data_IF_169818575594
#
_entry.id   IF_169818575594
#
_cell.length_a   1.000
_cell.length_b   1.000
_cell.length_c   1.000
_cell.angle_alpha   90.00
_cell.angle_beta   90.00
_cell.angle_gamma   90.00
#
_symmetry.space_group_name_H-M   'P 1'
#
loop_
_entity.id
_entity.type
_entity.pdbx_description
1 polymer ?
#
# COMPACT_ATOMS: atom_id res chain seq x y z
N UNK A 1 14.79 -7.06 -4.83
CA UNK A 1 16.25 -6.82 -6.03
C UNK A 1 17.23 -7.67 -4.67
N UNK A 2 17.95 -8.26 -5.08
CA UNK A 2 18.88 -8.98 -4.28
C UNK A 2 20.73 -8.88 -5.10
N UNK A 3 22.05 -8.66 -3.94
CA UNK A 3 22.77 -9.11 -3.80
C UNK A 3 23.22 -10.09 -4.95
N UNK A 4 24.51 -10.71 -5.74
CA UNK A 4 24.99 -11.42 -5.83
C UNK A 4 25.11 -12.34 -5.38
N UNK A 5 24.80 -12.58 -3.77
CA UNK A 5 24.70 -13.69 -2.82
C UNK A 5 23.52 -14.16 -2.27
N UNK A 6 22.60 -13.53 -3.02
CA UNK A 6 20.71 -13.57 -2.89
C UNK A 6 20.48 -12.92 -1.73
N UNK A 7 21.31 -11.98 -1.34
CA UNK A 7 20.76 -11.24 -0.24
C UNK A 7 19.97 -9.99 -0.61
N UNK A 8 19.12 -9.74 0.16
CA UNK A 8 17.89 -9.20 0.06
C UNK A 8 18.22 -7.46 0.59
N UNK A 9 18.15 -6.74 -0.58
CA UNK A 9 18.97 -5.37 -1.03
C UNK A 9 17.55 -4.63 -0.72
N UNK A 10 16.51 -4.93 -1.44
CA UNK A 10 15.11 -4.14 -1.23
C UNK A 10 13.74 -5.35 -1.37
N UNK A 11 13.17 -5.37 -0.77
CA UNK A 11 11.75 -6.36 -1.15
C UNK A 11 10.28 -5.70 -1.15
N UNK A 12 9.27 -5.97 -1.72
CA UNK A 12 7.72 -5.81 -1.91
C UNK A 12 7.30 -6.57 -0.18
N UNK A 13 6.44 -5.81 0.40
CA UNK A 13 5.73 -6.46 1.71
C UNK A 13 4.55 -5.95 1.86
N UNK A 14 3.50 -6.96 1.77
CA UNK A 14 1.90 -6.20 2.00
C UNK A 14 1.57 -5.38 3.51
N UNK A 15 1.29 -4.59 3.71
CA UNK A 15 0.39 -3.96 4.77
C UNK A 15 -0.90 -4.19 4.46
N UNK A 16 -1.83 -3.94 5.37
CA UNK A 16 -2.90 -3.74 5.32
C UNK A 16 -3.93 -2.75 5.88
N UNK A 17 -4.22 -1.68 5.41
CA UNK A 17 -5.17 -0.33 6.13
C UNK A 17 -6.48 -0.92 5.55
N UNK A 18 -6.98 -0.80 7.44
CA UNK A 18 -8.93 0.12 7.50
C UNK A 18 -9.28 0.92 7.50
N UNK A 19 -9.78 0.61 6.67
CA UNK A 19 -11.05 1.61 6.03
C UNK A 19 -12.47 2.06 6.34
N UNK A 20 -13.20 3.01 5.80
CA UNK A 20 -14.00 2.28 6.39
C UNK A 20 -15.15 3.57 5.12
N UNK A 21 -15.80 3.38 4.23
CA UNK A 21 -16.33 4.50 3.09
C UNK A 21 -17.33 5.05 3.77
N UNK A 22 -17.23 6.17 3.81
CA UNK A 22 -18.27 7.13 4.27
C UNK A 22 -19.87 7.46 3.61
N UNK A 23 -20.20 6.61 2.57
CA UNK A 23 -21.47 6.14 1.83
C UNK A 23 -22.09 5.04 2.87
N UNK A 24 -21.35 4.34 3.42
CA UNK A 24 -21.79 2.69 4.01
C UNK A 24 -22.36 3.38 5.61
N UNK A 25 -21.83 4.76 6.19
CA UNK A 25 -21.97 4.90 7.40
C UNK A 25 -23.31 6.03 7.19
N UNK A 26 -23.97 4.96 8.19
CA UNK A 26 -25.03 5.57 8.79
C UNK A 26 -25.45 6.89 10.14
N UNK A 27 -24.51 6.96 10.75
CA UNK A 27 -24.84 7.34 12.06
C UNK A 27 -23.47 7.95 12.14
N UNK A 28 -22.71 9.26 12.25
CA UNK A 28 -21.07 9.75 12.03
C UNK A 28 -20.92 9.31 14.06
N UNK A 29 -22.09 9.43 14.63
CA UNK A 29 -21.74 9.95 16.09
C UNK A 29 -21.39 8.28 17.06
N UNK A 30 -22.67 7.25 16.10
CA UNK A 30 -22.51 5.88 16.41
C UNK A 30 -21.22 5.23 15.82
N UNK A 31 -20.72 5.45 14.79
CA UNK A 31 -19.46 5.13 14.00
C UNK A 31 -18.29 5.54 14.89
N UNK A 32 -18.07 6.85 15.63
CA UNK A 32 -16.71 7.76 16.25
C UNK A 32 -16.66 6.73 17.70
N UNK A 33 -18.11 6.53 17.93
CA UNK A 33 -18.20 5.59 19.34
C UNK A 33 -17.49 4.61 19.13
N UNK A 34 -17.47 3.68 18.61
CA UNK A 34 -17.35 2.29 17.72
C UNK A 34 -16.26 2.07 17.22
N UNK A 35 -15.56 3.00 16.56
CA UNK A 35 -14.58 3.10 16.00
C UNK A 35 -13.37 3.58 18.00
N UNK A 36 -13.97 4.76 18.22
CA UNK A 36 -13.13 5.08 19.83
C UNK A 36 -12.71 2.88 20.49
N UNK A 37 -13.90 2.50 20.78
CA UNK A 37 -14.19 1.16 21.43
C UNK A 37 -13.28 0.02 20.70
N UNK A 38 -12.98 -0.17 19.41
CA UNK A 38 -12.41 -1.10 18.77
C UNK A 38 -11.12 -0.90 18.83
N UNK A 39 -10.95 0.53 18.58
CA UNK A 39 -9.37 0.51 18.14
C UNK A 39 -8.55 1.42 19.11
N UNK A 40 -9.29 1.73 20.49
CA UNK A 40 -9.07 1.95 21.48
C UNK A 40 -7.93 3.39 21.32
N UNK A 41 -8.70 4.21 20.74
CA UNK A 41 -8.75 5.55 20.08
C UNK A 41 -8.55 6.52 21.30
N UNK A 42 -7.70 7.38 21.69
CA UNK A 42 -6.86 8.75 22.02
C UNK A 42 -7.63 9.56 21.77
N UNK A 43 -7.60 11.03 22.29
CA UNK A 43 -8.17 11.88 21.83
C UNK A 43 -8.06 12.35 20.92
N UNK A 44 -6.44 12.46 20.30
CA UNK A 44 -6.38 13.10 19.44
C UNK A 44 -6.56 12.36 17.60
N UNK A 45 -6.69 10.82 18.56
CA UNK A 45 -6.94 10.04 16.90
C UNK A 45 -8.64 10.20 16.62
N UNK A 46 -9.46 10.34 17.84
CA UNK A 46 -10.77 10.70 17.92
C UNK A 46 -11.10 12.29 16.76
N UNK A 47 -10.31 12.88 17.15
CA UNK A 47 -10.25 14.70 16.61
C UNK A 47 -9.84 14.78 15.22
N UNK A 48 -9.01 12.92 15.01
CA UNK A 48 -8.57 13.25 13.03
C UNK A 48 -10.04 12.50 12.57
N UNK A 49 -10.10 11.78 12.92
CA UNK A 49 -11.52 10.79 12.88
C UNK A 49 -12.69 12.43 11.94
N UNK A 50 -12.54 12.69 13.45
CA UNK A 50 -14.09 14.07 12.75
C UNK A 50 -13.29 14.65 11.83
N UNK A 51 -12.18 14.96 11.71
CA UNK A 51 -11.34 15.94 10.75
C UNK A 51 -11.63 15.29 9.22
N UNK A 52 -11.36 13.81 9.08
CA UNK A 52 -11.60 12.98 8.12
C UNK A 52 -12.70 13.10 7.49
N UNK A 53 -14.01 12.74 8.44
CA UNK A 53 -15.47 13.07 8.19
C UNK A 53 -16.15 14.24 7.44
N UNK A 54 -15.15 15.77 7.85
CA UNK A 54 -15.55 17.16 7.71
C UNK A 54 -15.05 17.16 6.29
N UNK A 55 -14.03 16.70 5.98
CA UNK A 55 -13.30 16.83 4.76
C UNK A 55 -14.44 16.09 3.60
N UNK A 56 -14.78 17.30 3.03
CA UNK A 56 -15.81 16.67 1.84
C UNK A 56 -15.17 15.70 0.69
N UNK A 57 -14.13 16.39 0.43
CA UNK A 57 -13.12 15.79 -0.75
C UNK A 57 -12.89 14.17 -0.41
N UNK A 58 -12.71 13.70 0.84
CA UNK A 58 -12.12 12.06 1.10
C UNK A 58 -13.95 11.52 1.38
N UNK A 59 -13.45 10.32 0.20
CA UNK A 59 -14.65 9.25 0.27
C UNK A 59 -14.66 8.06 1.16
N UNK A 60 -13.18 7.58 1.65
CA UNK A 60 -12.78 6.98 2.65
C UNK A 60 -12.42 7.68 3.62
N UNK A 61 -12.48 6.76 5.10
CA UNK A 61 -11.90 7.11 6.46
C UNK A 61 -11.15 6.16 6.38
N UNK A 62 -10.05 6.56 7.26
CA UNK A 62 -8.77 6.00 7.21
C UNK A 62 -8.86 5.93 8.92
N UNK A 63 -9.31 4.50 9.45
CA UNK A 63 -8.86 3.89 10.78
C UNK A 63 -7.85 3.62 11.39
N UNK A 64 -6.97 3.08 10.77
CA UNK A 64 -5.42 2.25 10.69
C UNK A 64 -4.49 2.36 9.74
N UNK A 65 -3.77 2.26 10.10
CA UNK A 65 -3.02 1.77 8.99
C UNK A 65 -1.46 1.06 9.25
N UNK A 66 -0.65 0.32 7.91
CA UNK A 66 0.04 -0.80 8.43
C UNK A 66 -0.08 -1.45 8.98
N UNK A 67 -1.07 -1.96 9.13
CA UNK A 67 -1.45 -3.39 10.10
C UNK A 67 -1.09 -4.68 9.36
N UNK A 68 -0.92 -5.47 10.38
CA UNK A 68 -0.45 -6.78 9.98
C UNK A 68 -1.41 -7.80 10.23
N UNK A 69 -1.32 -8.57 9.26
CA UNK A 69 -2.43 -9.79 9.12
C UNK A 69 -3.09 -10.12 10.70
N UNK A 70 -2.00 -10.25 11.22
CA UNK A 70 -2.38 -11.17 12.88
C UNK A 70 -3.42 -9.86 14.01
N UNK A 71 -2.72 -8.62 13.66
CA UNK A 71 -3.43 -7.63 14.71
C UNK A 71 -5.00 -7.15 13.38
N UNK A 72 -5.37 -7.42 12.45
CA UNK A 72 -6.54 -7.44 11.86
C UNK A 72 -7.45 -8.46 12.31
N UNK A 73 -6.83 -9.98 12.37
CA UNK A 73 -7.51 -10.74 12.97
C UNK A 73 -8.20 -10.99 14.43
N UNK A 74 -7.39 -9.81 14.92
CA UNK A 74 -7.72 -9.73 16.55
C UNK A 74 -8.97 -8.61 16.20
N UNK A 75 -8.75 -7.47 15.21
CA UNK A 75 -9.60 -6.52 15.00
C UNK A 75 -11.44 -7.17 14.45
N UNK A 76 -10.94 -7.69 13.62
CA UNK A 76 -11.79 -8.92 12.51
C UNK A 76 -13.13 -9.61 14.00
N UNK A 77 -12.73 -9.59 14.96
CA UNK A 77 -13.56 -10.42 15.77
C UNK A 77 -14.74 -9.09 16.26
N UNK A 78 -14.20 -8.09 16.41
CA UNK A 78 -14.99 -6.49 16.60
C UNK A 78 -15.95 -6.19 15.47
N UNK A 79 -16.03 -6.63 14.31
CA UNK A 79 -16.15 -6.13 13.40
C UNK A 79 -17.58 -6.36 13.20
N UNK A 80 -18.50 -6.83 14.02
CA UNK A 80 -20.32 -7.08 14.01
C UNK A 80 -20.18 -5.37 14.46
N UNK A 81 -19.29 -4.60 15.59
CA UNK A 81 -19.58 -2.77 16.03
C UNK A 81 -18.88 -1.98 14.89
N UNK A 82 -18.29 -2.62 14.12
CA UNK A 82 -17.88 -1.64 12.75
C UNK A 82 -18.24 -2.52 11.50
N UNK A 83 -19.96 -2.25 11.13
CA UNK A 83 -19.79 -3.63 9.40
C UNK A 83 -19.55 -2.88 8.64
N UNK A 84 -18.97 -1.50 8.69
CA UNK A 84 -18.41 -0.31 7.50
C UNK A 84 -17.17 -0.28 7.68
N UNK A 85 -16.36 -1.65 8.12
CA UNK A 85 -15.22 -1.65 8.19
C UNK A 85 -14.55 -2.45 6.91
N UNK A 86 -13.52 -2.06 6.49
CA UNK A 86 -12.70 -2.62 4.92
C UNK A 86 -11.54 -2.67 5.21
N UNK A 87 -10.54 -3.81 4.49
CA UNK A 87 -9.65 -4.05 4.61
C UNK A 87 -9.01 -3.92 3.09
N UNK A 88 -8.33 -2.46 3.11
CA UNK A 88 -7.35 -2.64 1.84
C UNK A 88 -6.19 -3.56 2.24
N UNK A 89 -5.20 -4.23 1.39
CA UNK A 89 -4.16 -4.66 1.20
C UNK A 89 -3.04 -3.83 0.29
N UNK A 90 -2.30 -2.74 0.77
CA UNK A 90 -1.29 -2.00 0.28
C UNK A 90 0.45 -2.88 0.06
N UNK A 91 0.65 -3.15 -0.90
CA UNK A 91 1.92 -3.10 -1.58
C UNK A 91 3.18 -1.95 -1.09
N UNK A 92 4.04 -2.43 0.11
CA UNK A 92 4.86 -1.23 0.45
C UNK A 92 6.52 -1.59 0.08
N UNK A 93 7.28 -0.60 -0.11
CA UNK A 93 8.68 -1.22 -0.53
C UNK A 93 9.59 -1.04 0.18
N UNK A 94 10.32 -1.75 1.09
CA UNK A 94 11.09 -1.97 1.97
C UNK A 94 12.71 -2.14 1.74
N UNK A 95 13.48 -1.25 2.13
CA UNK A 95 14.95 -1.27 1.81
C UNK A 95 15.83 -1.70 2.89
N UNK A 96 16.85 -2.64 3.04
CA UNK A 96 17.14 -3.55 3.38
C UNK A 96 18.36 -2.11 4.43
N UNK A 97 19.07 -2.06 3.21
CA UNK A 97 20.27 -1.40 3.73
C UNK A 97 20.39 -0.07 2.86
N UNK A 98 19.38 1.08 3.84
CA UNK A 98 19.43 2.20 2.73
C UNK A 98 20.33 3.46 2.97
N UNK A 99 21.38 3.29 4.03
CA UNK A 99 22.71 4.30 3.60
C UNK A 99 23.57 3.64 2.91
N UNK A 100 23.55 2.35 2.84
CA UNK A 100 24.88 2.33 1.69
C UNK A 100 24.05 1.98 0.52
N UNK A 101 23.18 1.62 -0.10
CA UNK A 101 22.22 1.45 -1.73
C UNK A 101 21.43 2.52 -1.96
N UNK A 102 21.25 3.37 -1.21
CA UNK A 102 20.42 4.56 -1.54
C UNK A 102 20.97 5.48 -3.21
N UNK A 103 21.75 5.52 -3.31
CA UNK A 103 22.15 6.03 -4.61
C UNK A 103 22.34 4.96 -5.83
N UNK A 104 22.17 3.63 -5.48
CA UNK A 104 22.34 2.69 -6.57
C UNK A 104 20.83 2.24 -6.61
N UNK A 105 20.65 1.93 -5.61
CA UNK A 105 18.65 1.22 -5.90
C UNK A 105 17.84 2.14 -6.01
N UNK A 106 17.73 3.38 -5.57
CA UNK A 106 17.06 4.42 -5.53
C UNK A 106 15.79 4.22 -5.03
N UNK A 107 14.44 5.15 -5.22
CA UNK A 107 13.22 4.82 -4.10
C UNK A 107 12.11 4.67 -4.96
N UNK A 108 11.16 4.14 -4.77
CA UNK A 108 10.02 4.05 -5.75
C UNK A 108 8.82 5.18 -4.49
N UNK A 109 8.64 5.96 -5.06
CA UNK A 109 7.25 7.14 -4.68
C UNK A 109 5.82 7.47 -5.74
N UNK A 110 4.77 7.85 -5.25
CA UNK A 110 3.62 8.13 -5.88
C UNK A 110 3.50 8.73 -7.32
N UNK A 111 2.69 7.88 -7.65
CA UNK A 111 2.15 8.34 -9.60
C UNK A 111 2.09 9.84 -9.55
N UNK A 112 2.89 10.34 -10.26
CA UNK A 112 2.85 12.14 -10.57
C UNK A 112 2.85 12.77 -11.90
N UNK A 113 2.13 13.20 -12.37
CA UNK A 113 2.13 13.91 -13.92
C UNK A 113 3.08 13.25 -14.86
N UNK A 114 4.59 13.71 -14.21
CA UNK A 114 5.56 13.77 -14.95
C UNK A 114 5.86 12.51 -15.07
N UNK A 115 5.68 11.42 -14.33
CA UNK A 115 6.08 10.28 -14.75
C UNK A 115 5.22 9.54 -16.08
N UNK A 116 3.83 10.28 -16.60
CA UNK A 116 3.50 9.60 -17.57
C UNK A 116 4.25 10.32 -18.82
N UNK A 117 5.12 11.27 -18.51
CA UNK A 117 5.72 11.29 -19.86
C UNK A 117 7.33 10.69 -20.04
N UNK A 118 7.74 9.68 -19.02
CA UNK A 118 8.48 9.30 -18.97
C UNK A 118 8.25 7.79 -19.91
N UNK A 119 9.71 7.39 -19.85
CA UNK A 119 9.92 5.89 -20.82
C UNK A 119 9.31 4.37 -19.71
N UNK A 120 8.75 4.89 -18.68
CA UNK A 120 7.93 3.75 -18.00
C UNK A 120 6.68 3.64 -18.12
N UNK A 121 6.53 2.20 -18.65
CA UNK A 121 5.24 1.89 -19.25
C UNK A 121 4.24 1.83 -17.65
N UNK A 122 3.51 2.91 -17.24
CA UNK A 122 2.79 3.13 -16.24
C UNK A 122 1.67 1.79 -16.09
N UNK A 123 1.47 1.09 -15.78
CA UNK A 123 -0.43 -0.05 -15.65
C UNK A 123 -1.13 0.66 -15.10
N UNK A 124 -2.46 0.40 -15.49
CA UNK A 124 -3.68 0.96 -14.85
C UNK A 124 -3.34 0.13 -13.46
N UNK A 125 -3.44 0.74 -12.67
CA UNK A 125 -4.00 0.30 -11.35
C UNK A 125 -2.29 0.38 -10.72
N UNK A 126 -1.70 1.27 -11.20
CA UNK A 126 -0.32 1.26 -10.56
C UNK A 126 -0.52 2.58 -9.88
N UNK A 127 -0.43 2.87 -8.49
CA UNK A 127 -0.16 3.99 -7.41
C UNK A 127 1.36 4.33 -7.24
N UNK A 128 2.75 3.90 -7.24
CA UNK A 128 4.00 3.88 -6.83
C UNK A 128 4.44 3.33 -8.40
N UNK A 129 5.82 4.19 -8.33
CA UNK A 129 6.60 3.78 -9.44
C UNK A 129 8.00 4.45 -9.02
N UNK A 130 9.60 3.63 -9.44
CA UNK A 130 10.22 3.92 -9.16
C UNK A 130 10.45 5.20 -10.07
N UNK A 131 11.25 6.33 -8.97
CA UNK A 131 11.49 7.74 -9.18
C UNK A 131 12.93 7.66 -9.63
N UNK A 132 14.22 6.81 -8.95
CA UNK A 132 14.93 6.70 -9.71
C UNK A 132 16.01 5.58 -9.55
N UNK A 133 17.35 5.17 -10.10
CA UNK A 133 18.35 4.05 -9.86
C UNK A 133 17.69 2.73 -10.34
N UNK A 134 18.09 1.62 -9.77
CA UNK A 134 17.42 0.44 -10.06
C UNK A 134 15.89 0.60 -10.83
N UNK A 135 15.15 0.99 -9.67
CA UNK A 135 13.86 1.07 -9.15
C UNK A 135 13.22 1.34 -10.28
N UNK A 136 13.78 3.14 -10.56
CA UNK A 136 12.96 3.26 -11.93
C UNK A 136 13.57 2.38 -13.34
N UNK A 137 14.83 2.19 -13.49
CA UNK A 137 15.65 1.50 -14.21
C UNK A 137 15.00 0.57 -14.88
N UNK A 138 14.34 -0.81 -14.00
CA UNK A 138 13.76 -1.92 -14.19
C UNK A 138 12.74 -2.27 -13.73
N UNK A 139 11.71 -0.73 -13.35
CA UNK A 139 10.22 -0.80 -13.33
C UNK A 139 9.76 -1.54 -14.06
N UNK A 140 9.73 -1.74 -15.27
CA UNK A 140 8.57 -2.35 -16.07
C UNK A 140 8.80 -4.32 -15.33
N UNK A 141 10.14 -4.85 -14.73
CA UNK A 141 10.34 -5.72 -14.55
C UNK A 141 9.71 -6.13 -13.03
N UNK A 142 10.24 -5.80 -12.31
CA UNK A 142 9.91 -4.72 -10.92
C UNK A 142 8.28 -5.02 -10.73
N UNK A 143 7.78 -4.25 -11.00
CA UNK A 143 5.94 -3.90 -10.88
C UNK A 143 5.23 -4.98 -11.33
N UNK A 144 5.34 -6.17 -12.01
CA UNK A 144 4.31 -7.16 -12.30
C UNK A 144 3.41 -6.43 -12.76
N UNK A 145 1.81 -7.09 -12.82
CA UNK A 145 0.34 -6.73 -13.56
C UNK A 145 -0.36 -6.55 -12.40
N UNK A 146 -1.13 -6.00 -12.05
CA UNK A 146 -2.11 -5.49 -11.24
C UNK A 146 -3.25 -6.60 -11.65
N UNK A 147 -3.86 -7.12 -11.01
CA UNK A 147 -5.31 -7.69 -10.44
C UNK A 147 -6.54 -7.21 -11.25
N UNK A 148 -7.58 -7.22 -11.93
CA UNK A 148 -8.51 -6.53 -11.88
C UNK A 148 -9.61 -7.19 -12.12
N UNK A 149 -10.99 -6.97 -11.36
CA UNK A 149 -12.37 -7.29 -11.53
C UNK A 149 -13.05 -6.68 -12.20
N UNK A 150 -13.81 -7.12 -13.48
CA UNK A 150 -15.15 -6.33 -13.69
C UNK A 150 -15.83 -6.67 -13.53
N UNK A 151 -17.09 -5.66 -12.22
CA UNK A 151 -18.06 -5.69 -12.46
C UNK A 151 -19.22 -5.12 -12.96
N UNK A 152 -20.59 -5.86 -13.12
CA UNK A 152 -21.63 -4.79 -13.33
C UNK A 152 -22.31 -4.53 -12.36
N UNK A 153 -22.65 -3.58 -12.64
CA UNK A 153 -23.41 -2.74 -11.61
C UNK A 153 -24.87 -2.32 -11.82
N UNK A 154 -25.99 -2.46 -10.72
CA UNK A 154 -27.52 -1.59 -11.29
C UNK A 154 -27.16 -0.50 -11.11
N UNK A 155 -28.14 0.54 -11.21
CA UNK A 155 -27.93 2.27 -11.22
C UNK A 155 -28.14 2.64 -10.09
N UNK A 156 -27.93 1.96 -8.77
CA UNK A 156 -27.75 2.21 -7.36
C UNK A 156 -26.34 1.66 -6.74
N UNK A 157 -24.98 1.36 -7.95
CA UNK A 157 -23.44 0.63 -7.88
C UNK A 157 -23.73 -0.50 -6.86
N UNK A 158 -25.18 -1.44 -7.31
CA UNK A 158 -24.79 -2.68 -6.15
C UNK A 158 -24.48 -3.53 -7.20
N UNK A 159 -23.68 -4.37 -6.71
CA UNK A 159 -22.92 -5.47 -7.52
C UNK A 159 -23.88 -6.37 -8.77
N UNK A 160 -24.10 -6.49 -9.25
CA UNK A 160 -24.86 -7.34 -10.01
C UNK A 160 -24.14 -9.15 -10.59
N UNK A 161 -23.27 -8.80 -11.41
CA UNK A 161 -22.18 -9.79 -10.91
C UNK A 161 -20.69 -9.80 -11.27
N UNK A 162 -19.83 -10.54 -11.61
CA UNK A 162 -18.29 -10.05 -12.03
C UNK A 162 -18.23 -10.68 -13.37
N UNK A 163 -18.10 -9.83 -14.43
CA UNK A 163 -18.19 -10.24 -15.66
C UNK A 163 -16.50 -10.93 -16.02
N UNK A 164 -15.28 -10.54 -15.37
CA UNK A 164 -14.15 -10.86 -15.71
C UNK A 164 -13.48 -10.64 -14.33
N UNK A 165 -12.49 -11.92 -13.84
CA UNK A 165 -11.57 -11.55 -13.18
C UNK A 165 -9.95 -11.86 -13.36
N UNK A 166 -9.00 -11.32 -13.54
CA UNK A 166 -7.52 -11.42 -13.56
C UNK A 166 -6.76 -10.90 -12.53
N UNK A 167 -6.20 -12.66 -12.18
CA UNK A 167 -5.39 -12.38 -10.43
C UNK A 167 -3.95 -11.09 -11.03
N UNK A 168 -3.22 -10.25 -9.78
CA UNK A 168 -2.75 -9.91 -10.44
C UNK A 168 -1.01 -11.16 -10.46
N UNK A 169 -0.28 -10.79 -10.97
CA UNK A 169 1.20 -11.20 -11.07
C UNK A 169 2.24 -10.56 -10.54
N UNK A 170 3.07 -10.60 -9.34
CA UNK A 170 4.28 -10.07 -9.24
C UNK A 170 5.54 -9.71 -9.93
N UNK A 171 6.06 -8.92 -9.60
CA UNK A 171 7.31 -8.60 -10.51
C UNK A 171 8.45 -9.59 -10.85
N UNK A 172 9.18 -9.90 -11.28
CA UNK A 172 10.82 -10.43 -11.47
C UNK A 172 11.64 -10.04 -10.74
N UNK A 173 12.14 -10.96 -9.91
CA UNK A 173 13.73 -10.97 -9.07
C UNK A 173 14.61 -10.31 -9.53
N UNK A 174 15.00 -9.08 -9.28
CA UNK A 174 16.50 -8.61 -9.83
C UNK A 174 17.60 -8.85 -8.89
N UNK A 175 18.70 -9.83 -9.75
CA UNK A 175 20.00 -9.91 -8.81
C UNK A 175 20.91 -8.72 -9.33
N UNK A 176 21.68 -8.48 -8.49
CA UNK A 176 22.94 -7.45 -8.42
C UNK A 176 23.94 -7.98 -8.65
N UNK A 177 25.45 -7.19 -9.05
CA UNK A 177 26.33 -7.65 -9.45
C UNK A 177 27.12 -6.92 -7.81
N UNK A 178 26.98 -6.56 -7.20
CA UNK A 178 26.77 -5.94 -5.98
C UNK A 178 26.87 -7.17 -4.92
N UNK A 179 27.75 -6.77 -3.98
CA UNK A 179 28.19 -7.36 -2.60
C UNK A 179 27.57 -6.76 -1.21
N UNK A 180 26.80 -7.13 -0.94
CA UNK A 180 26.47 -6.24 0.36
C UNK A 180 27.43 -6.25 1.55
N UNK A 181 28.12 -7.32 1.83
CA UNK A 181 29.21 -6.85 2.73
C UNK A 181 30.27 -6.20 2.72
N UNK A 182 30.83 -6.34 1.30
CA UNK A 182 31.70 -5.27 0.51
C UNK A 182 31.11 -4.05 0.80
N UNK A 183 30.36 -3.93 0.32
CA UNK A 183 29.41 -2.41 0.20
C UNK A 183 29.53 -1.81 1.84
N UNK A 184 28.57 -2.95 2.84
CA UNK A 184 28.97 -2.28 4.04
C UNK A 184 30.29 -1.80 4.70
N UNK A 185 31.49 -3.09 4.58
CA UNK A 185 32.71 -2.72 5.11
C UNK A 185 33.09 -1.40 4.40
N UNK A 186 32.68 -1.25 3.09
CA UNK A 186 33.58 -0.17 2.05
C UNK A 186 32.60 1.26 3.43
N UNK A 187 31.44 1.32 3.22
CA UNK A 187 30.75 2.49 3.83
C UNK A 187 31.24 2.41 5.48
N UNK A 188 31.60 1.54 6.53
CA UNK A 188 32.26 1.98 7.53
C UNK A 188 33.50 2.56 7.89
N UNK A 189 34.41 2.37 6.57
CA UNK A 189 35.50 3.20 6.56
C UNK A 189 35.48 4.24 5.74
N UNK A 190 34.37 4.79 5.42
CA UNK A 190 34.37 6.01 4.94
C UNK A 190 33.85 7.15 6.17
#
# INVERSE_FOLDING_TARGET
ILDRNGQVLAESYDTFDIIAKKENILSKDSFIKNATKVFNFNQDDKNNLIKQFNNKKLKEINLKKGTTIEEFTKLAVDQYLLPEMELIINSNRRYVYPMQTSHLLGYTGKLSESDFESVVKIKDGMTHVGKIGIERFYQNLLSGSPGYEKLETNANNEIIRVLEKKPAFKGSDIYLTIDINLQNYSYELL
#
